data_IF_512313811620
#
_entry.id   IF_512313811620
#
_cell.length_a   1.000
_cell.length_b   1.000
_cell.length_c   1.000
_cell.angle_alpha   90.00
_cell.angle_beta   90.00
_cell.angle_gamma   90.00
#
_symmetry.space_group_name_H-M   'P 1'
#
loop_
_entity.id
_entity.type
_entity.pdbx_description
1 polymer ?
#
# COMPACT_ATOMS: atom_id res chain seq x y z
N UNK A 1 -15.53 10.37 -14.46
CA UNK A 1 -15.20 8.40 -13.59
C UNK A 1 -13.96 8.57 -14.19
N UNK A 2 -13.07 8.07 -12.99
CA UNK A 2 -12.21 7.90 -13.24
C UNK A 2 -11.67 6.53 -14.44
N UNK A 3 -10.50 6.48 -15.01
CA UNK A 3 -9.53 5.98 -15.86
C UNK A 3 -8.52 5.45 -15.11
N UNK A 4 -8.85 4.22 -14.76
CA UNK A 4 -7.91 3.65 -13.64
C UNK A 4 -6.85 3.28 -14.43
N UNK A 5 -7.22 3.20 -15.87
CA UNK A 5 -6.13 2.69 -17.04
C UNK A 5 -4.94 3.62 -17.31
N UNK A 6 -5.56 4.85 -17.12
CA UNK A 6 -4.49 6.30 -17.30
C UNK A 6 -3.64 6.75 -15.91
N UNK A 7 -4.44 6.70 -15.02
CA UNK A 7 -3.95 6.77 -13.87
C UNK A 7 -3.10 5.62 -13.47
N UNK A 8 -2.87 4.11 -14.00
CA UNK A 8 -1.65 3.67 -13.87
C UNK A 8 -0.82 3.44 -14.75
N UNK A 9 -0.75 3.85 -15.83
CA UNK A 9 -0.03 4.16 -17.31
C UNK A 9 0.71 5.51 -16.53
N UNK A 10 0.43 6.68 -16.00
CA UNK A 10 0.89 7.94 -15.44
C UNK A 10 1.20 7.53 -14.25
N UNK A 11 1.20 6.19 -13.39
CA UNK A 11 1.97 5.90 -12.15
C UNK A 11 3.11 5.14 -12.25
N UNK A 12 3.15 4.26 -13.69
CA UNK A 12 4.52 3.69 -14.14
C UNK A 12 5.05 4.57 -14.59
N UNK A 13 4.42 5.98 -15.32
CA UNK A 13 5.90 6.23 -15.97
C UNK A 13 6.20 7.13 -14.85
N UNK A 14 5.16 7.44 -13.97
CA UNK A 14 6.24 8.40 -12.59
C UNK A 14 7.49 7.21 -11.79
N UNK A 15 6.86 6.10 -11.92
CA UNK A 15 7.95 5.33 -10.85
C UNK A 15 9.37 4.79 -11.81
N UNK A 16 8.77 4.87 -12.72
CA UNK A 16 10.13 4.68 -14.07
C UNK A 16 10.63 6.03 -14.36
N UNK A 17 10.48 7.00 -14.15
CA UNK A 17 11.18 8.26 -14.40
C UNK A 17 12.11 8.54 -13.11
N UNK A 18 10.99 8.45 -12.28
CA UNK A 18 11.83 8.23 -10.91
C UNK A 18 13.33 7.59 -10.75
N UNK A 19 13.14 6.26 -11.19
CA UNK A 19 14.28 5.29 -11.40
C UNK A 19 14.95 5.59 -12.68
N UNK A 20 14.94 5.65 -13.90
CA UNK A 20 15.45 6.01 -15.56
C UNK A 20 15.83 7.28 -15.26
N UNK A 21 15.71 8.53 -14.55
CA UNK A 21 15.89 9.57 -14.82
C UNK A 21 17.19 10.21 -13.68
N UNK A 22 16.95 9.33 -12.76
CA UNK A 22 17.81 9.43 -11.37
C UNK A 22 18.14 8.34 -10.91
N UNK A 23 19.10 7.57 -11.32
CA UNK A 23 19.35 6.31 -11.08
C UNK A 23 20.09 6.17 -9.86
N UNK A 24 21.00 7.24 -9.76
CA UNK A 24 21.89 7.45 -8.81
C UNK A 24 20.86 7.40 -7.12
N UNK A 25 19.80 7.62 -7.23
CA UNK A 25 18.49 7.57 -6.48
C UNK A 25 18.16 6.24 -5.65
N UNK A 26 18.48 5.37 -6.46
CA UNK A 26 17.55 3.84 -6.54
C UNK A 26 18.80 3.72 -5.14
N UNK A 27 20.12 3.28 -4.85
CA UNK A 27 20.13 2.75 -3.53
C UNK A 27 19.64 3.55 -2.57
N UNK A 28 20.06 4.58 -2.61
CA UNK A 28 18.99 5.75 -1.57
C UNK A 28 17.89 5.53 -1.28
N UNK A 29 16.61 5.32 -2.26
CA UNK A 29 15.43 4.46 -2.06
C UNK A 29 15.60 3.08 -1.26
N UNK A 30 16.48 2.13 -1.92
CA UNK A 30 16.30 0.98 -1.38
C UNK A 30 16.44 1.21 0.61
N UNK A 31 18.19 1.71 0.60
CA UNK A 31 18.42 2.22 1.64
C UNK A 31 16.53 2.66 2.83
N UNK A 32 16.13 3.17 2.12
CA UNK A 32 15.46 4.15 3.00
C UNK A 32 14.13 3.00 3.11
N UNK A 33 13.74 1.91 2.24
CA UNK A 33 13.17 0.85 2.44
C UNK A 33 13.39 -0.06 3.47
N UNK A 34 14.44 0.13 3.81
CA UNK A 34 15.17 -0.47 5.32
C UNK A 34 14.71 0.21 6.69
N UNK A 35 14.60 1.47 6.15
CA UNK A 35 14.49 2.67 7.39
C UNK A 35 12.82 3.40 6.99
N UNK A 36 11.46 2.16 7.34
CA UNK A 36 10.39 2.12 6.91
C UNK A 36 9.96 3.91 7.32
N UNK A 37 10.69 4.90 8.24
CA UNK A 37 9.64 6.17 8.03
C UNK A 37 10.21 7.15 7.19
N UNK A 38 11.44 6.68 6.62
CA UNK A 38 11.89 7.65 5.49
C UNK A 38 11.32 7.11 4.15
N UNK A 39 10.87 6.21 3.95
CA UNK A 39 9.93 5.73 3.04
C UNK A 39 8.40 6.35 3.35
N UNK A 40 8.27 6.78 4.10
CA UNK A 40 6.90 6.97 4.65
C UNK A 40 6.63 8.25 4.54
N UNK A 41 7.85 8.93 4.90
CA UNK A 41 8.00 10.55 4.58
C UNK A 41 8.40 10.78 2.77
N UNK A 42 8.70 9.82 2.21
CA UNK A 42 8.90 9.49 0.62
C UNK A 42 7.54 10.06 0.06
N UNK A 43 7.07 8.65 0.03
CA UNK A 43 5.63 8.95 -0.24
C UNK A 43 4.79 9.69 0.85
N UNK A 44 4.95 10.40 1.31
CA UNK A 44 4.09 11.72 1.98
C UNK A 44 4.43 12.90 0.65
N UNK A 45 5.16 13.39 0.29
CA UNK A 45 5.64 14.18 -0.88
C UNK A 45 5.12 13.75 -1.91
N UNK A 46 5.06 12.68 -2.06
CA UNK A 46 4.03 12.10 -3.48
C UNK A 46 2.71 12.63 -3.06
N UNK A 47 1.68 12.29 -2.28
CA UNK A 47 0.78 12.44 -1.61
C UNK A 47 0.43 13.64 -1.58
N UNK A 48 1.44 14.76 -1.42
CA UNK A 48 0.76 16.13 -1.93
C UNK A 48 0.43 16.54 -3.46
N UNK A 49 0.85 15.46 -4.18
CA UNK A 49 0.38 15.97 -5.41
C UNK A 49 1.60 16.52 -6.56
N UNK A 50 2.76 16.57 -5.49
CA UNK A 50 3.92 16.83 -6.80
C UNK A 50 4.00 15.91 -8.08
N UNK A 51 4.10 16.86 -9.52
CA UNK A 51 3.61 15.88 -10.35
C UNK A 51 5.45 15.64 -10.81
N UNK A 52 6.51 15.63 -10.05
CA UNK A 52 8.20 15.10 -10.05
C UNK A 52 8.26 14.37 -8.97
N UNK A 53 9.19 13.51 -8.96
CA UNK A 53 9.78 12.69 -7.70
C UNK A 53 10.31 13.49 -6.93
N UNK A 54 9.99 13.25 -5.38
CA UNK A 54 10.64 14.50 -4.33
C UNK A 54 11.78 14.53 -4.75
N UNK A 55 12.57 15.49 -4.07
CA UNK A 55 13.50 15.83 -3.77
C UNK A 55 14.24 15.33 -2.56
N UNK A 56 15.27 14.49 -2.30
CA UNK A 56 16.02 14.43 -1.12
C UNK A 56 16.62 14.59 -0.23
N UNK A 57 16.90 16.30 -0.23
CA UNK A 57 17.80 17.40 -0.06
C UNK A 57 17.47 17.47 1.75
N UNK A 58 16.35 17.11 2.11
CA UNK A 58 16.16 17.74 3.49
C UNK A 58 15.65 16.46 4.40
N UNK A 59 16.61 15.84 4.77
CA UNK A 59 15.80 13.79 5.30
C UNK A 59 15.87 14.11 6.69
N UNK A 60 15.50 15.34 7.55
CA UNK A 60 15.00 15.53 8.40
C UNK A 60 13.54 15.46 8.12
N UNK A 61 13.30 16.81 7.51
CA UNK A 61 11.20 16.66 7.66
C UNK A 61 11.01 15.68 6.73
N UNK A 62 11.72 14.89 5.36
CA UNK A 62 11.10 13.57 5.16
C UNK A 62 10.99 12.77 6.55
N UNK A 63 11.72 12.44 7.46
CA UNK A 63 11.87 11.75 8.46
C UNK A 63 10.10 11.74 9.35
N UNK A 64 10.74 13.29 9.90
CA UNK A 64 9.16 13.32 10.49
C UNK A 64 7.59 13.55 9.95
N UNK A 65 7.57 14.18 8.57
CA UNK A 65 6.69 13.32 7.53
C UNK A 65 6.32 12.19 7.61
N UNK A 66 7.12 11.43 7.69
CA UNK A 66 7.49 9.85 7.72
C UNK A 66 6.86 8.97 9.21
N UNK A 67 7.18 9.37 10.30
CA UNK A 67 6.84 9.43 11.62
C UNK A 67 5.33 9.41 11.49
N UNK A 68 4.50 10.77 11.10
CA UNK A 68 3.35 11.03 11.04
C UNK A 68 2.51 9.76 9.84
N UNK A 69 3.11 9.70 9.18
CA UNK A 69 2.37 8.82 8.21
C UNK A 69 2.43 6.97 8.62
N UNK A 70 3.56 6.89 8.90
CA UNK A 70 3.94 5.36 9.80
C UNK A 70 3.01 5.21 10.89
N UNK A 71 2.49 6.06 11.65
CA UNK A 71 2.11 5.89 13.07
C UNK A 71 0.15 5.68 12.39
N UNK A 72 0.03 6.72 11.12
CA UNK A 72 -1.43 6.29 10.54
C UNK A 72 -1.45 5.24 10.32
N UNK A 73 -0.60 4.33 9.30
CA UNK A 73 -0.39 3.05 8.63
C UNK A 73 -0.58 2.14 9.95
N UNK A 74 0.18 2.40 10.65
CA UNK A 74 0.17 1.52 11.93
C UNK A 74 -0.94 1.23 12.69
N UNK A 75 -1.67 1.88 12.73
CA UNK A 75 -2.87 1.84 13.45
C UNK A 75 -3.84 1.35 12.34
N UNK A 76 -4.28 1.98 11.11
CA UNK A 76 -4.78 1.08 10.16
C UNK A 76 -4.13 -0.32 9.70
N UNK A 77 -3.59 -0.79 9.81
CA UNK A 77 -2.83 -2.35 9.92
C UNK A 77 -2.98 -2.83 10.96
N UNK A 78 -2.96 -2.19 11.84
CA UNK A 78 -3.64 -3.34 13.72
C UNK A 78 -4.33 -4.30 13.29
N UNK A 79 -5.81 -4.31 12.29
CA UNK A 79 -6.85 -5.51 12.10
C UNK A 79 -5.83 -6.61 11.50
N UNK A 80 -5.12 -6.53 11.03
CA UNK A 80 -4.44 -6.90 9.79
C UNK A 80 -3.54 -7.75 10.58
N UNK A 81 -2.32 -7.09 11.33
CA UNK A 81 -1.57 -7.84 12.10
C UNK A 81 -2.07 -8.44 13.21
N UNK A 82 -3.29 -8.24 14.05
CA UNK A 82 -3.82 -9.23 14.36
C UNK A 82 -4.14 -10.26 14.33
N UNK A 83 -5.15 -10.14 13.17
CA UNK A 83 -5.21 -11.29 12.34
C UNK A 83 -4.38 -12.58 12.01
N UNK A 84 -3.12 -11.78 11.27
CA UNK A 84 -1.97 -12.61 11.23
C UNK A 84 -1.64 -13.19 12.14
N UNK A 85 -1.49 -12.18 13.46
CA UNK A 85 -0.64 -12.91 14.82
C UNK A 85 -1.77 -14.11 14.90
N UNK A 86 -2.92 -13.80 15.24
CA UNK A 86 -3.66 -14.79 15.97
C UNK A 86 -3.59 -16.25 14.68
N UNK A 87 -3.48 -16.23 13.57
CA UNK A 87 -3.42 -17.30 12.52
C UNK A 87 -2.11 -17.89 13.00
N UNK A 88 -0.63 -17.18 13.06
CA UNK A 88 0.39 -18.38 13.11
C UNK A 88 0.73 -18.61 15.04
N UNK A 89 0.04 -17.94 15.77
CA UNK A 89 0.20 -18.26 17.17
C UNK A 89 -0.70 -19.71 17.26
N UNK A 90 -1.77 -19.77 16.51
CA UNK A 90 -2.49 -21.26 16.80
C UNK A 90 -2.65 -22.08 15.48
N UNK A 91 -0.96 -22.07 14.68
CA UNK A 91 -0.19 -22.77 13.75
C UNK A 91 -0.54 -24.41 14.24
N UNK A 92 -0.25 -24.83 15.26
CA UNK A 92 -0.02 -25.86 15.66
C UNK A 92 -1.60 -26.58 15.95
N UNK A 93 -2.67 -25.77 16.30
CA UNK A 93 -4.13 -26.29 16.08
C UNK A 93 -4.73 -26.30 14.75
N UNK A 94 -3.72 -25.74 13.84
CA UNK A 94 -4.15 -24.97 11.94
C UNK A 94 -3.88 -26.99 11.54
N UNK A 95 -2.49 -26.93 11.96
CA UNK A 95 -2.23 -28.21 11.09
C UNK A 95 -2.64 -29.54 11.91
N UNK A 96 -2.96 -29.37 13.04
CA UNK A 96 -3.70 -30.56 13.86
C UNK A 96 -5.14 -30.54 12.84
N UNK A 97 -5.30 -29.88 12.76
CA UNK A 97 -6.83 -29.60 11.88
C UNK A 97 -7.26 -30.32 10.45
N UNK A 98 -6.03 -29.93 9.80
CA UNK A 98 -5.30 -29.87 8.71
C UNK A 98 -4.92 -31.41 8.86
N UNK A 99 -4.54 -32.03 9.61
CA UNK A 99 -4.34 -33.89 9.34
C UNK A 99 -5.24 -34.88 9.86
N UNK A 100 -6.00 -34.24 10.01
CA UNK A 100 -7.01 -34.72 10.81
C UNK A 100 -8.86 -34.49 9.72
N UNK A 101 -8.65 -32.99 9.16
CA UNK A 101 -10.17 -33.16 8.60
C UNK A 101 -10.53 -33.86 7.84
N UNK A 102 -11.67 -34.55 7.80
CA UNK A 102 -12.22 -35.98 7.25
C UNK A 102 -13.12 -35.12 5.77
N UNK A 103 -12.81 -36.15 5.09
CA UNK A 103 -13.18 -35.89 3.28
C UNK A 103 -14.39 -35.38 3.04
N UNK A 104 -13.99 -33.79 2.52
CA UNK A 104 -15.12 -33.25 1.74
C UNK A 104 -13.85 -31.56 1.29
N UNK A 105 -14.03 -31.09 0.41
CA UNK A 105 -13.22 -30.04 -0.27
C UNK A 105 -13.55 -28.92 0.39
N UNK A 106 -14.37 -28.48 0.69
CA UNK A 106 -14.80 -27.33 1.50
C UNK A 106 -14.65 -27.78 3.38
N UNK A 107 -14.32 -28.81 3.40
CA UNK A 107 -14.09 -28.66 4.67
C UNK A 107 -12.35 -29.36 5.14
N UNK A 108 -12.14 -29.76 4.23
CA UNK A 108 -10.47 -29.99 4.12
C UNK A 108 -9.55 -29.05 4.88
N UNK A 109 -9.02 -29.84 5.17
CA UNK A 109 -7.15 -29.14 5.99
C UNK A 109 -6.81 -27.82 4.52
N UNK A 110 -6.79 -27.99 3.25
CA UNK A 110 -6.78 -27.47 2.23
C UNK A 110 -8.33 -26.02 2.09
N UNK A 111 -8.87 -26.76 2.14
CA UNK A 111 -10.14 -25.85 2.54
C UNK A 111 -10.37 -24.63 3.45
N UNK A 112 -9.45 -24.91 4.76
CA UNK A 112 -9.35 -24.65 5.47
C UNK A 112 -8.39 -23.29 5.56
N UNK A 113 -7.29 -23.42 5.03
CA UNK A 113 -6.37 -22.74 4.77
C UNK A 113 -6.73 -21.90 4.08
N UNK A 114 -7.06 -21.99 2.91
CA UNK A 114 -7.78 -21.13 1.85
C UNK A 114 -8.98 -20.30 2.47
N UNK A 115 -9.67 -20.37 2.89
CA UNK A 115 -10.57 -19.42 3.96
C UNK A 115 -10.36 -18.47 4.05
N UNK A 116 -9.42 -19.08 4.94
CA UNK A 116 -8.42 -18.28 5.80
C UNK A 116 -7.81 -16.57 5.50
N UNK A 117 -7.17 -17.37 4.62
CA UNK A 117 -5.98 -17.00 3.62
C UNK A 117 -7.07 -15.70 2.55
N UNK A 118 -8.01 -16.32 1.88
CA UNK A 118 -9.22 -15.74 1.66
C UNK A 118 -9.34 -14.20 2.81
N UNK A 119 -10.23 -14.55 4.22
CA UNK A 119 -10.67 -13.75 5.01
C UNK A 119 -9.80 -12.46 5.35
N UNK A 120 -8.13 -13.06 4.88
CA UNK A 120 -6.82 -11.98 5.63
C UNK A 120 -7.01 -10.72 4.31
N UNK A 121 -6.94 -11.68 3.23
CA UNK A 121 -7.07 -10.75 1.58
C UNK A 121 -8.00 -10.17 1.74
N UNK A 122 -9.49 -10.50 2.01
CA UNK A 122 -10.53 -9.50 2.07
C UNK A 122 -10.54 -8.67 3.05
N UNK A 123 -9.95 -8.87 4.47
CA UNK A 123 -9.31 -7.81 5.65
C UNK A 123 -8.21 -6.84 5.20
N UNK A 124 -7.24 -7.23 4.66
CA UNK A 124 -6.68 -6.47 4.14
C UNK A 124 -7.42 -5.23 2.97
N UNK A 125 -8.14 -5.67 2.25
CA UNK A 125 -8.80 -4.85 1.15
C UNK A 125 -9.14 -4.02 1.57
N UNK A 126 -10.27 -4.16 2.62
CA UNK A 126 -10.85 -3.40 3.79
C UNK A 126 -10.31 -2.37 4.11
N UNK A 127 -9.19 -2.41 4.71
CA UNK A 127 -8.56 -1.73 5.65
C UNK A 127 -7.60 -0.42 4.65
N UNK A 128 -7.44 -1.15 3.05
CA UNK A 128 -6.71 -0.27 2.16
C UNK A 128 -7.42 0.60 1.64
N UNK A 129 -8.80 0.35 1.95
CA UNK A 129 -10.00 1.03 1.08
C UNK A 129 -10.09 2.19 2.36
N UNK A 130 -9.91 2.29 3.36
CA UNK A 130 -10.27 3.30 3.98
C UNK A 130 -8.84 4.40 4.53
N UNK A 131 -7.62 3.55 4.73
CA UNK A 131 -6.25 4.05 5.04
C UNK A 131 -5.78 4.69 4.10
N UNK A 132 -5.83 4.39 2.73
CA UNK A 132 -5.44 5.23 1.70
C UNK A 132 -5.70 6.53 1.61
N UNK A 133 -6.85 7.09 1.52
CA UNK A 133 -7.82 8.61 1.87
C UNK A 133 -6.83 8.47 3.23
N UNK A 134 -6.92 8.49 4.05
CA UNK A 134 -6.23 8.77 5.73
C UNK A 134 -4.58 8.89 5.48
N UNK A 135 -4.20 8.57 4.75
CA UNK A 135 -2.80 8.57 4.66
C UNK A 135 -2.72 9.46 3.75
N UNK A 136 -3.21 10.14 2.58
CA UNK A 136 -3.01 11.70 1.76
C UNK A 136 -3.88 12.60 2.34
N UNK A 137 -4.90 12.21 2.96
CA UNK A 137 -5.01 13.40 4.08
C UNK A 137 -3.85 13.99 5.28
N UNK A 138 -3.49 12.96 5.88
CA UNK A 138 -2.86 13.46 6.28
C UNK A 138 -1.21 14.12 5.91
N UNK A 139 -0.87 13.17 5.08
CA UNK A 139 0.05 14.21 4.26
C UNK A 139 0.20 15.82 3.84
N UNK A 140 -0.88 15.73 2.97
CA UNK A 140 -1.39 17.04 3.01
C UNK A 140 -1.80 18.06 3.76
N UNK A 141 -2.24 17.75 4.95
CA UNK A 141 -2.34 18.35 6.15
C UNK A 141 -1.21 18.66 7.40
N UNK A 142 -0.65 17.52 7.17
CA UNK A 142 0.56 17.19 7.74
C UNK A 142 0.09 16.87 10.03
N UNK A 143 -1.26 17.01 9.63
CA UNK A 143 -1.59 16.50 10.56
C UNK A 143 -2.29 14.91 11.03
N UNK A 144 -1.87 14.11 12.23
CA UNK A 144 -2.43 12.97 11.92
C UNK A 144 -3.64 12.32 12.39
N UNK A 145 -4.72 13.37 13.33
CA UNK A 145 -6.09 13.11 13.44
C UNK A 145 -6.85 13.36 12.03
N UNK A 146 -6.21 13.96 10.91
CA UNK A 146 -6.73 14.66 10.18
C UNK A 146 -7.04 12.92 9.40
N UNK A 147 -6.04 12.45 9.40
CA UNK A 147 -5.88 10.82 8.45
C UNK A 147 -6.88 9.91 9.39
N UNK A 148 -7.46 10.09 10.51
CA UNK A 148 -8.71 9.39 10.67
C UNK A 148 -10.18 10.29 10.91
N UNK A 149 -10.31 11.33 9.71
CA UNK A 149 -11.38 11.67 9.72
C UNK A 149 -12.79 11.32 9.37
N UNK A 150 -12.73 10.45 9.85
CA UNK A 150 -14.03 9.12 9.41
C UNK A 150 -14.92 9.41 8.28
N UNK A 151 -15.93 10.91 8.62
CA UNK A 151 -16.65 11.34 8.18
C UNK A 151 -15.90 11.87 6.53
N UNK A 152 -15.21 12.47 6.49
CA UNK A 152 -14.76 13.24 5.42
C UNK A 152 -13.92 12.33 4.21
N UNK A 153 -13.31 10.80 4.63
CA UNK A 153 -13.00 10.09 3.87
C UNK A 153 -13.93 9.49 3.19
N UNK A 154 -15.10 9.03 4.12
CA UNK A 154 -16.41 8.73 3.36
C UNK A 154 -16.86 9.47 2.68
N UNK A 155 -17.02 10.63 3.04
CA UNK A 155 -17.63 11.80 1.70
C UNK A 155 -16.68 12.13 0.79
N UNK A 156 -15.43 11.79 0.92
CA UNK A 156 -14.32 11.95 -0.36
C UNK A 156 -14.22 10.20 -1.51
N UNK A 157 -14.90 9.76 -0.75
CA UNK A 157 -14.88 8.39 -1.33
C UNK A 157 -16.35 8.25 -2.19
N UNK A 158 -17.15 8.91 -1.80
CA UNK A 158 -19.04 8.84 -2.01
C UNK A 158 -18.37 10.27 -3.28
N UNK A 159 -17.50 11.21 -3.22
CA UNK A 159 -17.26 12.53 -4.20
C UNK A 159 -16.38 11.30 -5.31
N UNK A 160 -15.57 10.20 -5.35
CA UNK A 160 -15.34 9.63 -6.40
C UNK A 160 -15.79 9.10 -6.85
N UNK A 161 -16.64 8.15 -6.19
CA UNK A 161 -18.32 7.68 -6.62
C UNK A 161 -17.52 5.88 -5.93
N UNK A 162 -18.40 5.01 -5.31
CA UNK A 162 -17.90 4.19 -4.86
C UNK A 162 -17.88 2.52 -5.28
N UNK A 163 -18.16 2.95 -6.59
CA UNK A 163 -17.59 1.83 -7.71
C UNK A 163 -16.43 1.48 -8.35
N UNK A 164 -16.42 2.91 -9.03
CA UNK A 164 -14.98 3.36 -9.58
C UNK A 164 -14.19 3.32 -8.22
N UNK A 165 -14.01 3.61 -7.14
CA UNK A 165 -13.14 3.84 -6.26
C UNK A 165 -12.42 1.94 -5.74
N UNK A 166 -13.50 1.28 -5.40
CA UNK A 166 -13.39 -0.44 -5.25
C UNK A 166 -12.58 -0.80 -6.39
N UNK A 167 -13.34 -0.67 -7.70
CA UNK A 167 -12.27 -1.12 -8.71
C UNK A 167 -11.00 -0.76 -8.61
N UNK A 168 -10.67 0.81 -8.63
CA UNK A 168 -9.32 1.34 -8.77
C UNK A 168 -8.16 0.50 -7.32
N UNK A 169 -9.12 0.11 -5.80
CA UNK A 169 -8.34 -0.42 -5.14
C UNK A 169 -8.18 -2.07 -5.36
N UNK A 170 -9.12 -2.86 -6.07
CA UNK A 170 -9.13 -3.94 -6.15
C UNK A 170 -7.90 -4.52 -7.40
N UNK A 171 -7.64 -2.96 -8.30
CA UNK A 171 -6.77 -3.16 -9.59
C UNK A 171 -5.08 -3.35 -8.71
N UNK A 172 -5.41 -2.48 -7.83
CA UNK A 172 -4.10 -2.25 -6.97
C UNK A 172 -3.64 -3.40 -6.19
N UNK A 173 -4.50 -3.75 -5.45
CA UNK A 173 -4.49 -5.03 -5.09
C UNK A 173 -4.13 -6.16 -5.47
N UNK A 174 -4.46 -6.49 -6.52
CA UNK A 174 -4.14 -7.20 -7.75
C UNK A 174 -2.51 -7.24 -8.65
N UNK A 175 -2.12 -5.79 -8.82
CA UNK A 175 -1.03 -5.75 -9.55
C UNK A 175 0.19 -5.80 -7.81
N UNK A 176 -0.25 -5.10 -6.96
CA UNK A 176 0.42 -5.24 -5.76
C UNK A 176 1.15 -6.53 -5.17
N UNK A 177 -0.38 -7.67 -5.63
CA UNK A 177 -0.03 -8.85 -5.47
C UNK A 177 0.88 -9.45 -6.23
N UNK A 178 0.32 -9.55 -7.40
CA UNK A 178 1.60 -10.39 -8.47
C UNK A 178 2.79 -9.69 -8.55
N UNK A 179 3.16 -8.36 -8.26
CA UNK A 179 4.63 -7.93 -8.00
C UNK A 179 5.02 -8.35 -6.85
N UNK A 180 4.72 -8.49 -5.54
CA UNK A 180 5.16 -9.00 -4.35
C UNK A 180 5.43 -10.38 -4.21
N UNK A 181 5.03 -11.30 -5.20
CA UNK A 181 4.94 -12.83 -4.91
C UNK A 181 6.67 -12.98 -5.57
N UNK A 182 7.32 -12.35 -7.09
CA UNK A 182 8.52 -12.95 -6.92
C UNK A 182 9.54 -12.16 -5.53
N UNK A 183 9.36 -11.27 -5.31
CA UNK A 183 9.91 -10.12 -4.03
C UNK A 183 10.16 -11.13 -2.78
N UNK A 184 8.73 -11.77 -2.66
CA UNK A 184 8.64 -13.34 -1.20
C UNK A 184 9.44 -13.77 -1.59
N UNK A 185 9.63 -14.50 -2.68
CA UNK A 185 10.29 -15.38 -2.90
C UNK A 185 12.24 -15.13 -3.08
N UNK A 186 12.44 -14.31 -3.53
CA UNK A 186 13.39 -13.91 -3.79
C UNK A 186 14.30 -13.80 -2.18
N UNK A 187 13.60 -13.45 -1.26
CA UNK A 187 13.91 -13.40 0.13
C UNK A 187 13.86 -14.54 0.43
N UNK A 188 13.71 -15.36 0.18
CA UNK A 188 13.12 -16.48 0.88
C UNK A 188 14.91 -17.13 0.43
N UNK A 189 14.87 -17.45 -0.72
CA UNK A 189 16.18 -18.16 -1.31
C UNK A 189 17.48 -18.29 -1.07
N UNK A 190 17.98 -16.99 -0.72
CA UNK A 190 18.99 -16.17 -0.22
C UNK A 190 19.10 -15.02 0.13
N UNK A 191 19.69 -14.68 1.41
CA UNK A 191 20.27 -13.28 2.01
C UNK A 191 20.42 -12.40 1.19
N UNK A 192 20.75 -12.51 -0.56
CA UNK A 192 21.29 -11.48 -1.55
C UNK A 192 19.85 -11.16 -2.25
N UNK A 193 18.85 -12.18 -1.53
CA UNK A 193 18.09 -11.64 -2.63
C UNK A 193 16.81 -10.52 -2.17
N UNK A 194 16.96 -9.64 -0.82
CA UNK A 194 16.81 -8.80 -0.43
C UNK A 194 17.00 -7.52 -1.01
N UNK A 195 18.42 -7.54 -2.47
CA UNK A 195 18.82 -6.32 -3.05
C UNK A 195 17.75 -6.42 -3.76
N UNK A 196 17.51 -7.39 -4.64
CA UNK A 196 16.22 -7.98 -5.98
C UNK A 196 14.76 -7.06 -5.62
N UNK A 197 14.69 -7.81 -4.45
CA UNK A 197 13.18 -7.60 -3.51
C UNK A 197 13.08 -5.97 -3.28
N UNK A 198 13.92 -5.71 -2.75
CA UNK A 198 13.71 -3.97 -1.87
C UNK A 198 13.49 -3.13 -3.64
N UNK A 199 14.38 -3.60 -4.73
CA UNK A 199 13.77 -2.74 -5.40
C UNK A 199 12.50 -2.83 -6.21
N UNK A 200 12.43 -4.04 -6.21
CA UNK A 200 10.93 -4.53 -6.64
C UNK A 200 10.08 -3.50 -5.61
N UNK A 201 9.72 -3.44 -4.14
CA UNK A 201 9.35 -2.78 -3.28
C UNK A 201 9.14 -1.19 -3.70
N UNK A 202 10.43 -0.59 -4.02
CA UNK A 202 10.49 0.59 -4.23
C UNK A 202 9.74 1.08 -5.17
N UNK A 203 9.49 0.07 -6.27
CA UNK A 203 9.03 0.63 -7.85
C UNK A 203 7.37 0.48 -7.21
N UNK A 204 6.97 -0.63 -6.47
CA UNK A 204 5.37 -0.99 -5.64
C UNK A 204 5.10 0.21 -4.89
N UNK A 205 5.74 0.70 -4.02
CA UNK A 205 5.95 1.91 -3.67
C UNK A 205 5.50 3.07 -4.03
N UNK A 206 6.43 3.73 -5.44
CA UNK A 206 6.40 4.69 -6.09
C UNK A 206 5.27 4.99 -7.19
N UNK A 207 4.74 3.73 -7.41
CA UNK A 207 3.68 3.45 -8.40
C UNK A 207 2.31 3.54 -7.44
N UNK A 208 2.09 3.27 -6.23
CA UNK A 208 1.00 3.15 -4.90
C UNK A 208 0.95 4.48 -4.73
N UNK A 209 1.82 5.27 -4.22
CA UNK A 209 1.45 6.58 -3.87
C UNK A 209 1.30 7.34 -5.20
N UNK A 210 1.78 7.14 -6.41
CA UNK A 210 1.46 8.45 -7.67
C UNK A 210 -0.09 7.92 -7.56
N UNK A 211 -0.10 6.58 -7.86
CA UNK A 211 -1.47 5.81 -7.86
C UNK A 211 -3.03 6.47 -7.44
N UNK A 212 -2.98 6.27 -6.08
CA UNK A 212 -3.60 6.64 -5.30
C UNK A 212 -3.72 8.46 -4.84
N UNK A 213 -2.30 9.04 -4.98
CA UNK A 213 -2.58 10.37 -5.43
C UNK A 213 -3.94 10.76 -6.72
N UNK A 214 -3.78 10.19 -8.23
CA UNK A 214 -4.35 10.55 -8.38
C UNK A 214 -5.67 10.11 -8.64
N UNK A 215 -6.11 8.69 -8.02
CA UNK A 215 -7.67 8.50 -7.39
C UNK A 215 -8.47 9.69 -6.67
N UNK A 216 -7.35 9.79 -5.86
CA UNK A 216 -7.72 10.95 -4.59
C UNK A 216 -8.12 12.27 -5.14
N UNK A 217 -7.09 13.11 -5.90
CA UNK A 217 -7.63 14.32 -7.15
C UNK A 217 -8.72 13.78 -7.46
N UNK A 218 -9.08 12.94 -8.38
CA UNK A 218 -10.18 12.90 -9.18
C UNK A 218 -11.85 13.13 -8.19
N UNK A 219 -11.60 12.74 -7.28
CA UNK A 219 -12.39 13.32 -6.37
C UNK A 219 -12.71 14.16 -5.71
N UNK A 220 -11.37 15.73 -6.12
CA UNK A 220 -11.53 16.80 -6.17
C UNK A 220 -12.24 17.31 -6.56
N UNK A 221 -13.42 18.89 -6.23
CA UNK A 221 -13.81 19.77 -7.57
C UNK A 221 -13.04 20.32 -8.21
N UNK A 222 -13.28 19.77 -9.39
CA UNK A 222 -12.84 20.31 -10.43
C UNK A 222 -12.07 21.77 -10.27
N UNK A 223 -11.25 22.68 -10.18
CA UNK A 223 -10.90 23.68 -10.06
C UNK A 223 -10.89 24.28 -11.09
N UNK A 224 -12.31 25.04 -11.62
CA UNK A 224 -12.28 26.06 -12.51
C UNK A 224 -11.60 27.20 -12.62
N UNK A 225 -10.25 26.78 -13.85
CA UNK A 225 -9.10 27.31 -14.02
C UNK A 225 -10.03 28.88 -14.51
N UNK A 226 -9.97 29.80 -13.58
CA UNK A 226 -10.45 31.23 -14.42
C UNK A 226 -8.91 31.66 -14.52
#
# INVERSE_FOLDING_TARGET
MIDIWESAEKSAEYALAAIRDHPGRIPLLMGMMALFPLMMGYTARIYRGEPQPPDLSSPYGLFIDGIRLTIVQFIYSAPVIGAILLITSRQSRLMDLITHADRGLLFSPVGAVFFLLLGVVLLYAVVILISMIGLIRTARSRRIRDGFAFREITTHIRAIGSVPYISAVAFYTVVSLLLSLPAGYLIELTPIGYIPAFFIYVVITLFAARYFTLIYESGLPRRTVG
#
